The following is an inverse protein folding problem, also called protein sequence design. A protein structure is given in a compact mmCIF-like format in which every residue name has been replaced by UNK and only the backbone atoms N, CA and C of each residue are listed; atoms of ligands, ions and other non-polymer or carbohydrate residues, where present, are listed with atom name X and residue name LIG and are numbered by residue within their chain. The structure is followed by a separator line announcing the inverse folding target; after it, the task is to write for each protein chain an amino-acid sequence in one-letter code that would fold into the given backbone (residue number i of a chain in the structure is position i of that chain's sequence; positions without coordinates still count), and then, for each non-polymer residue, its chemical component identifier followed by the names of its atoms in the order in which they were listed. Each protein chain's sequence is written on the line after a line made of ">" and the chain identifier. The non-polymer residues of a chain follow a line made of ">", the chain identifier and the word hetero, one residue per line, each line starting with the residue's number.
data_IF_755142093587
#
_entry.id   IF_755142093587
#
_cell.length_a   1.000
_cell.length_b   1.000
_cell.length_c   1.000
_cell.angle_alpha   90.00
_cell.angle_beta   90.00
_cell.angle_gamma   90.00
#
_symmetry.space_group_name_H-M   'P 1'
#
loop_
_entity.id
_entity.type
_entity.pdbx_description
1 polymer ?
#
# COMPACT_ATOMS: atom_id res chain seq x y z
N UNK A 1 5.12 -88.06 36.70
CA UNK A 1 5.74 -87.45 35.85
C UNK A 1 5.58 -87.21 34.85
N UNK A 2 5.12 -86.16 34.53
CA UNK A 2 5.29 -85.05 33.60
C UNK A 2 5.39 -83.63 33.49
N UNK A 3 6.17 -82.91 32.56
CA UNK A 3 6.65 -81.59 33.04
C UNK A 3 5.95 -80.61 32.30
N UNK A 4 6.25 -79.60 33.77
CA UNK A 4 5.83 -77.69 33.24
C UNK A 4 6.58 -77.25 32.32
N UNK A 5 5.17 -76.95 31.45
CA UNK A 5 5.86 -76.05 30.67
C UNK A 5 5.99 -74.49 30.59
N UNK A 6 6.91 -73.70 30.83
CA UNK A 6 6.75 -72.38 31.19
C UNK A 6 6.31 -71.57 29.92
N UNK A 7 5.69 -70.33 29.78
CA UNK A 7 5.81 -69.37 28.53
C UNK A 7 6.25 -68.33 28.73
N UNK A 8 7.10 -67.90 27.96
CA UNK A 8 7.91 -66.57 28.03
C UNK A 8 6.58 -65.45 27.52
N UNK A 9 7.01 -64.28 28.05
CA UNK A 9 6.12 -63.21 27.95
C UNK A 9 6.00 -62.39 26.38
N UNK A 10 5.41 -61.91 26.19
CA UNK A 10 5.60 -61.49 24.69
C UNK A 10 5.90 -60.07 24.80
N UNK A 11 7.41 -59.79 24.16
CA UNK A 11 7.90 -58.20 24.39
C UNK A 11 7.04 -57.49 23.50
N UNK A 12 6.05 -56.38 22.92
CA UNK A 12 5.54 -55.70 22.36
C UNK A 12 6.37 -54.44 22.45
N UNK A 13 7.13 -54.20 20.79
CA UNK A 13 7.90 -53.04 20.58
C UNK A 13 7.30 -52.09 19.98
N UNK A 14 6.46 -51.17 20.43
CA UNK A 14 5.96 -50.34 19.96
C UNK A 14 6.79 -49.03 19.07
N UNK A 15 6.89 -49.17 17.81
CA UNK A 15 7.75 -48.55 16.83
C UNK A 15 7.55 -47.05 17.56
N UNK A 16 8.83 -46.16 17.88
CA UNK A 16 8.69 -44.76 17.54
C UNK A 16 8.88 -44.67 16.92
N UNK A 17 7.80 -43.64 16.19
CA UNK A 17 7.62 -42.90 15.09
C UNK A 17 8.47 -41.76 15.23
N UNK A 18 9.23 -41.60 14.25
CA UNK A 18 10.26 -39.77 13.98
C UNK A 18 8.99 -39.12 14.02
N UNK A 19 8.59 -38.29 15.19
CA UNK A 19 8.51 -36.87 15.14
C UNK A 19 9.34 -36.27 14.53
N UNK A 20 9.69 -36.10 13.14
CA UNK A 20 10.25 -34.78 12.60
C UNK A 20 9.70 -33.45 13.34
N UNK A 21 10.46 -32.41 13.14
CA UNK A 21 10.11 -31.17 13.85
C UNK A 21 9.77 -30.48 12.32
N UNK A 22 8.00 -30.35 13.00
CA UNK A 22 7.11 -29.76 12.17
C UNK A 22 8.02 -28.02 11.92
N UNK A 23 8.81 -28.27 11.20
CA UNK A 23 9.05 -26.44 10.44
C UNK A 23 7.93 -25.98 10.31
N UNK A 24 7.60 -25.07 11.45
CA UNK A 24 6.74 -24.25 10.77
C UNK A 24 6.76 -23.28 9.57
N UNK A 25 5.92 -23.36 8.63
CA UNK A 25 5.92 -22.97 7.08
C UNK A 25 6.31 -21.21 7.53
N UNK A 26 7.05 -20.66 7.10
CA UNK A 26 7.34 -19.09 6.91
C UNK A 26 6.01 -18.51 6.78
N UNK A 27 5.35 -17.75 7.74
CA UNK A 27 3.87 -17.18 6.96
C UNK A 27 4.64 -16.03 5.80
N UNK A 28 3.19 -16.77 5.00
CA UNK A 28 3.25 -15.73 3.70
C UNK A 28 3.17 -14.23 3.71
N UNK A 29 4.07 -13.62 3.08
CA UNK A 29 4.43 -11.75 2.76
C UNK A 29 3.51 -11.97 1.82
N UNK A 30 2.23 -11.23 1.88
CA UNK A 30 0.97 -11.18 0.87
C UNK A 30 0.97 -9.76 0.80
N UNK A 31 1.46 -8.33 1.99
CA UNK A 31 1.24 -7.52 1.89
C UNK A 31 2.45 -6.35 1.55
N UNK A 32 2.13 -5.26 1.12
CA UNK A 32 3.68 -4.30 0.66
C UNK A 32 3.70 -3.14 1.23
N UNK A 33 4.39 -2.43 2.23
CA UNK A 33 4.32 -1.24 2.93
C UNK A 33 5.46 -0.70 2.17
N UNK A 34 4.80 0.62 1.10
CA UNK A 34 6.36 1.11 0.74
C UNK A 34 5.65 2.95 0.70
N UNK A 35 6.55 3.58 0.02
CA UNK A 35 6.15 5.10 -0.11
C UNK A 35 6.09 5.38 -1.38
N UNK A 36 4.78 6.03 -1.94
CA UNK A 36 3.50 5.85 -2.73
C UNK A 36 3.47 7.43 -2.96
N UNK A 37 3.28 7.73 -3.90
CA UNK A 37 2.61 9.02 -4.57
C UNK A 37 1.05 9.31 -4.19
N UNK A 38 0.27 10.43 -3.80
CA UNK A 38 -0.70 10.83 -4.09
C UNK A 38 -0.76 12.14 -4.58
N UNK A 39 -1.53 12.25 -6.02
CA UNK A 39 -1.87 13.73 -6.43
C UNK A 39 -2.66 14.39 -6.54
N UNK A 40 -2.54 15.85 -6.29
CA UNK A 40 -3.32 16.91 -6.12
C UNK A 40 -3.41 17.46 -7.66
N UNK A 41 -4.31 17.76 -8.10
CA UNK A 41 -4.52 18.58 -9.18
C UNK A 41 -4.74 20.15 -8.94
N UNK A 42 -3.71 20.91 -8.88
CA UNK A 42 -3.68 22.55 -8.78
C UNK A 42 -2.31 22.70 -7.72
N UNK A 43 -2.39 23.99 -7.20
CA UNK A 43 -1.59 24.51 -6.44
C UNK A 43 -1.58 24.51 -5.29
N UNK A 44 -2.25 24.10 -4.63
CA UNK A 44 -2.10 23.51 -3.14
C UNK A 44 -2.36 21.94 -2.95
N UNK A 45 -2.13 21.93 -1.49
CA UNK A 45 -2.74 20.07 -1.25
C UNK A 45 -4.04 20.12 -0.83
N UNK A 46 -4.91 21.33 -1.11
CA UNK A 46 -6.56 21.27 -0.73
C UNK A 46 -6.56 20.64 -1.86
N UNK A 47 -5.98 21.27 -2.93
CA UNK A 47 -6.71 20.52 -4.79
C UNK A 47 -7.54 19.14 -4.66
N UNK A 48 -8.09 19.00 -5.57
CA UNK A 48 -8.38 17.77 -6.18
C UNK A 48 -7.87 16.88 -5.93
N UNK A 49 -7.89 15.32 -5.65
CA UNK A 49 -7.20 14.17 -5.30
C UNK A 49 -7.32 13.56 -6.86
N UNK A 50 -6.45 13.24 -8.02
CA UNK A 50 -6.80 12.32 -8.58
C UNK A 50 -6.87 11.68 -8.81
N UNK A 51 -7.94 10.45 -8.60
CA UNK A 51 -8.47 9.05 -8.20
C UNK A 51 -8.89 7.72 -9.03
N UNK A 52 -8.74 8.19 -10.59
CA UNK A 52 -8.79 7.52 -11.84
C UNK A 52 -8.34 7.95 -13.07
N UNK A 53 -8.52 7.62 -13.67
CA UNK A 53 -8.33 8.04 -14.91
C UNK A 53 -8.98 6.62 -16.30
N UNK A 54 -9.57 7.51 -16.85
CA UNK A 54 -10.27 6.53 -18.31
C UNK A 54 -10.88 7.44 -19.65
N UNK A 55 -10.27 6.77 -20.71
CA UNK A 55 -9.84 7.25 -21.56
C UNK A 55 -9.41 8.63 -21.88
N UNK A 56 -10.01 9.73 -22.64
CA UNK A 56 -9.51 11.14 -22.06
C UNK A 56 -9.43 11.84 -21.30
N UNK A 57 -10.15 10.96 -19.96
CA UNK A 57 -10.23 12.18 -18.95
C UNK A 57 -9.86 11.43 -17.58
N UNK A 58 -9.41 12.41 -16.55
CA UNK A 58 -9.04 11.50 -15.37
C UNK A 58 -10.46 12.16 -14.05
N UNK A 59 -10.20 11.70 -13.10
CA UNK A 59 -11.55 11.54 -12.24
C UNK A 59 -10.41 12.63 -10.97
N UNK A 60 -11.54 13.58 -10.17
CA UNK A 60 -10.97 14.11 -9.43
C UNK A 60 -11.65 14.18 -8.10
N UNK A 61 -11.35 13.91 -6.79
CA UNK A 61 -11.86 13.47 -5.56
C UNK A 61 -11.61 14.81 -4.64
N UNK A 62 -12.87 15.87 -4.64
CA UNK A 62 -12.65 16.90 -3.77
C UNK A 62 -14.10 16.55 -2.94
N UNK A 63 -13.83 16.96 -1.65
CA UNK A 63 -15.07 17.09 -0.57
C UNK A 63 -15.83 16.13 -0.82
N UNK A 64 -15.50 14.69 -0.66
CA UNK A 64 -16.35 13.75 -1.21
C UNK A 64 -16.76 13.38 -2.50
N UNK A 65 -16.95 14.43 -3.38
CA UNK A 65 -17.47 14.35 -4.84
C UNK A 65 -16.55 14.33 -5.72
N UNK A 66 -16.75 13.06 -6.96
CA UNK A 66 -16.12 13.11 -7.81
C UNK A 66 -16.17 13.80 -8.76
N UNK A 67 -15.31 14.31 -9.33
CA UNK A 67 -15.56 15.14 -10.87
C UNK A 67 -14.47 14.75 -11.55
N UNK A 68 -14.54 14.89 -13.16
CA UNK A 68 -13.67 15.05 -14.36
C UNK A 68 -12.95 15.93 -15.35
N UNK A 69 -12.49 15.97 -15.19
CA UNK A 69 -11.19 17.00 -16.09
C UNK A 69 -10.52 15.91 -17.21
N UNK A 70 -10.75 16.60 -18.66
CA UNK A 70 -9.82 16.10 -19.29
C UNK A 70 -8.60 15.85 -18.90
N UNK A 71 -7.75 15.01 -19.71
CA UNK A 71 -6.45 14.21 -19.28
C UNK A 71 -5.37 15.77 -19.73
N UNK A 72 -5.55 16.12 -20.85
CA UNK A 72 -4.92 17.46 -21.63
C UNK A 72 -4.74 18.49 -20.77
N UNK A 73 -5.70 19.15 -19.77
CA UNK A 73 -6.18 20.42 -19.15
C UNK A 73 -5.54 19.66 -17.43
N UNK A 74 -5.28 18.69 -17.49
CA UNK A 74 -4.23 18.28 -16.14
C UNK A 74 -2.84 19.30 -16.50
N UNK A 75 -3.07 20.41 -15.18
CA UNK A 75 -2.36 21.60 -15.29
C UNK A 75 -1.16 21.19 -14.25
N UNK A 76 -1.40 22.21 -13.21
CA UNK A 76 -0.08 22.73 -11.97
C UNK A 76 -0.92 20.81 -10.90
N UNK A 77 0.11 20.23 -10.99
CA UNK A 77 -0.28 18.77 -10.35
C UNK A 77 1.06 19.08 -8.87
N UNK A 78 0.71 18.91 -7.56
CA UNK A 78 1.31 18.69 -6.39
C UNK A 78 0.91 16.99 -6.36
N UNK A 79 2.37 16.29 -6.13
CA UNK A 79 2.64 15.50 -5.71
C UNK A 79 2.98 15.38 -4.05
N UNK A 80 2.19 14.42 -3.36
CA UNK A 80 2.47 14.11 -2.01
C UNK A 80 2.94 12.77 -1.49
N UNK A 81 3.95 12.12 -1.22
CA UNK A 81 4.24 11.22 -1.00
C UNK A 81 4.29 11.24 0.32
N UNK A 82 3.67 9.69 0.14
CA UNK A 82 2.92 9.17 1.53
C UNK A 82 3.42 7.45 2.01
N UNK A 83 3.30 6.67 2.85
CA UNK A 83 3.43 5.37 3.17
C UNK A 83 2.01 4.65 3.30
N UNK A 84 2.07 3.91 1.93
CA UNK A 84 1.19 3.52 1.69
C UNK A 84 1.52 1.90 1.82
N UNK A 85 0.17 0.98 2.28
CA UNK A 85 0.13 -0.47 2.57
C UNK A 85 -0.91 -0.44 1.26
N UNK A 86 -0.62 -2.06 0.72
CA UNK A 86 -0.91 -2.23 -0.63
C UNK A 86 -1.33 -4.29 -0.44
N UNK A 87 -2.35 -4.73 -0.46
CA UNK A 87 -2.25 -6.52 -0.46
C UNK A 87 -2.11 -6.88 -1.72
N UNK A 88 -2.02 -5.92 -3.14
CA UNK A 88 -1.86 -5.91 -4.54
C UNK A 88 -0.57 -5.58 -4.52
N UNK A 89 0.40 -6.58 -5.18
CA UNK A 89 2.15 -5.70 -5.78
C UNK A 89 1.48 -6.16 -7.09
N UNK A 90 2.05 -4.95 -8.11
CA UNK A 90 1.95 -4.86 -9.69
C UNK A 90 3.82 -4.90 -9.90
N UNK A 91 3.58 -5.77 -10.89
CA UNK A 91 5.05 -6.30 -11.58
C UNK A 91 5.06 -5.50 -12.75
N UNK A 92 5.87 -4.24 -13.04
CA UNK A 92 6.76 -4.04 -14.12
C UNK A 92 8.05 -4.19 -14.30
N UNK A 93 7.76 -5.46 -15.59
CA UNK A 93 9.52 -5.94 -16.62
C UNK A 93 9.73 -4.81 -17.59
N UNK A 94 10.54 -5.30 -18.18
CA UNK A 94 11.24 -4.46 -19.50
C UNK A 94 11.02 -2.88 -19.45
N UNK A 95 10.94 -2.31 -18.57
CA UNK A 95 11.11 -0.28 -18.97
C UNK A 95 12.38 0.04 -19.08
N UNK A 96 12.07 0.31 -20.49
CA UNK A 96 12.46 0.85 -21.11
C UNK A 96 12.46 2.33 -21.43
N UNK A 97 13.14 3.06 -21.39
CA UNK A 97 13.11 4.89 -21.49
C UNK A 97 13.56 5.35 -22.71
N UNK A 98 13.09 6.03 -23.79
CA UNK A 98 13.67 6.70 -24.96
C UNK A 98 13.29 8.44 -24.73
N UNK A 99 14.29 8.96 -25.12
CA UNK A 99 14.02 10.46 -25.67
C UNK A 99 13.28 10.35 -27.10
N UNK A 100 12.30 11.06 -27.34
CA UNK A 100 11.88 10.81 -29.09
C UNK A 100 11.23 12.27 -29.06
N UNK A 101 11.27 12.25 -30.65
CA UNK A 101 10.55 13.88 -31.06
C UNK A 101 9.13 13.19 -31.61
N UNK A 102 8.62 14.42 -30.74
CA UNK A 102 7.12 14.44 -31.17
C UNK A 102 6.43 15.50 -31.51
N UNK A 103 5.96 15.43 -33.10
CA UNK A 103 5.70 16.56 -33.18
C UNK A 103 5.28 17.90 -32.63
N UNK A 104 5.12 18.85 -32.79
CA UNK A 104 4.72 19.96 -31.39
C UNK A 104 2.74 19.23 -31.68
N UNK A 105 2.57 19.46 -30.56
CA UNK A 105 1.27 19.08 -30.77
C UNK A 105 0.97 20.61 -29.87
N UNK A 106 -0.65 20.94 -31.38
CA UNK A 106 -0.81 22.41 -30.69
C UNK A 106 -1.66 23.00 -29.74
N UNK A 107 -0.76 22.53 -28.54
CA UNK A 107 -0.91 23.30 -27.51
C UNK A 107 -0.50 24.45 -27.04
N UNK A 108 -1.39 25.26 -27.62
CA UNK A 108 -0.85 26.55 -27.47
C UNK A 108 -1.20 27.21 -26.04
N UNK A 109 -0.96 26.64 -25.19
CA UNK A 109 -0.81 26.97 -24.03
C UNK A 109 0.22 26.19 -22.94
N UNK A 110 1.11 25.41 -23.60
CA UNK A 110 2.30 24.41 -23.36
C UNK A 110 3.26 25.65 -22.30
N UNK A 111 3.85 26.66 -23.17
CA UNK A 111 4.65 28.09 -22.70
C UNK A 111 4.24 28.58 -21.05
N UNK A 112 3.00 29.16 -21.28
CA UNK A 112 2.36 29.49 -19.94
C UNK A 112 1.66 28.98 -18.79
N UNK A 113 1.41 27.72 -19.02
CA UNK A 113 1.71 26.87 -17.99
C UNK A 113 2.79 26.52 -16.92
N UNK A 114 3.80 26.83 -18.03
CA UNK A 114 5.39 26.32 -17.67
C UNK A 114 5.61 27.06 -16.41
N UNK A 115 5.37 28.62 -17.01
CA UNK A 115 5.83 29.90 -15.98
C UNK A 115 5.14 29.88 -14.69
N UNK A 116 3.78 29.32 -14.66
CA UNK A 116 2.74 29.40 -13.67
C UNK A 116 3.51 27.93 -12.44
N UNK A 117 3.66 26.95 -12.92
CA UNK A 117 4.39 25.81 -12.78
C UNK A 117 5.85 26.20 -11.94
N UNK A 118 6.75 26.82 -12.36
CA UNK A 118 7.89 27.06 -11.62
C UNK A 118 7.32 28.19 -10.38
N UNK A 119 6.86 28.52 -10.66
CA UNK A 119 6.43 29.75 -9.04
C UNK A 119 5.70 28.74 -8.04
N UNK A 120 4.40 27.74 -8.71
CA UNK A 120 4.08 27.10 -7.00
C UNK A 120 5.25 25.98 -6.66
N UNK A 121 6.64 25.86 -7.63
CA UNK A 121 7.75 24.87 -7.04
C UNK A 121 8.33 25.52 -5.96
N UNK A 122 9.00 26.37 -5.96
CA UNK A 122 9.92 27.72 -5.26
C UNK A 122 9.54 27.47 -3.76
N UNK A 123 8.20 27.32 -3.36
CA UNK A 123 7.22 27.17 -2.17
C UNK A 123 7.57 25.74 -2.34
N UNK A 124 7.72 24.44 -3.04
CA UNK A 124 7.52 23.49 -2.77
C UNK A 124 8.87 22.73 -2.06
N UNK A 125 9.96 23.47 -2.01
CA UNK A 125 11.28 22.95 -1.80
C UNK A 125 11.45 23.04 0.04
N UNK A 126 10.93 23.91 0.63
CA UNK A 126 10.94 24.27 2.02
C UNK A 126 9.95 23.22 2.70
N UNK A 127 8.55 22.63 2.43
CA UNK A 127 7.20 22.10 3.02
C UNK A 127 7.70 20.63 2.61
N UNK A 128 8.49 20.46 1.50
CA UNK A 128 8.66 18.84 1.51
C UNK A 128 9.43 17.77 2.40
N UNK A 129 10.47 18.73 2.87
CA UNK A 129 11.39 18.08 4.15
C UNK A 129 10.94 18.22 5.49
N UNK A 130 10.12 18.76 6.09
CA UNK A 130 9.45 18.56 7.26
C UNK A 130 8.20 17.95 7.61
N UNK A 131 7.44 17.54 6.29
CA UNK A 131 6.24 17.10 6.93
C UNK A 131 6.26 15.33 6.56
N UNK A 132 6.54 15.21 5.52
CA UNK A 132 6.48 13.79 5.00
C UNK A 132 7.20 12.75 6.08
N UNK A 133 8.95 13.08 6.74
CA UNK A 133 9.45 12.69 7.03
C UNK A 133 9.26 12.21 8.52
N UNK A 134 8.39 12.76 9.19
CA UNK A 134 7.84 12.65 10.56
C UNK A 134 6.78 11.84 10.86
N UNK A 135 6.15 11.22 9.34
CA UNK A 135 4.71 10.52 9.23
C UNK A 135 5.88 9.49 8.73
N UNK A 136 6.18 9.64 7.63
CA UNK A 136 6.97 8.42 7.79
C UNK A 136 7.75 7.38 8.50
N UNK A 137 8.34 8.14 9.65
CA UNK A 137 9.53 7.18 10.91
C UNK A 137 8.33 6.67 11.65
N UNK A 138 6.80 7.22 11.66
CA UNK A 138 5.52 6.60 12.60
C UNK A 138 5.71 5.44 12.35
N UNK A 139 5.71 5.22 10.54
CA UNK A 139 4.79 3.86 10.00
C UNK A 139 5.81 2.94 10.12
N UNK A 140 7.46 2.98 9.53
CA UNK A 140 8.06 2.06 8.98
C UNK A 140 8.46 1.39 10.24
N UNK A 141 8.89 1.83 11.68
CA UNK A 141 8.75 1.05 12.73
C UNK A 141 7.51 0.53 13.65
N UNK A 142 6.56 0.97 13.15
CA UNK A 142 4.97 0.17 13.35
C UNK A 142 5.12 -1.44 12.84
N UNK A 143 5.93 -1.41 12.14
CA UNK A 143 5.82 -2.70 11.02
C UNK A 143 6.92 -3.62 11.55
N UNK A 144 8.29 -2.89 12.27
CA UNK A 144 9.25 -3.68 12.95
C UNK A 144 8.90 -4.13 13.93
N UNK A 145 8.40 -3.10 14.77
CA UNK A 145 7.61 -3.45 16.36
C UNK A 145 6.57 -4.80 16.19
N UNK A 146 6.16 -5.10 14.67
CA UNK A 146 5.01 -5.80 15.07
C UNK A 146 5.57 -7.42 14.72
N UNK A 147 7.10 -7.39 13.65
CA UNK A 147 8.10 -8.46 13.46
C UNK A 147 8.32 -9.36 14.84
N UNK A 148 8.55 -8.08 15.80
CA UNK A 148 9.18 -8.62 17.09
C UNK A 148 7.95 -8.90 17.87
N UNK A 149 6.98 -8.49 18.26
CA UNK A 149 6.09 -8.70 18.97
C UNK A 149 5.20 -10.34 18.48
N UNK A 150 5.22 -10.59 17.58
CA UNK A 150 5.04 -12.51 17.06
C UNK A 150 5.92 -13.19 17.70
N UNK A 151 7.04 -12.97 18.28
CA UNK A 151 7.50 -13.88 18.88
C UNK A 151 7.38 -13.79 20.52
N UNK A 152 6.31 -13.10 21.23
CA UNK A 152 5.70 -12.60 22.43
C UNK A 152 4.28 -12.62 22.63
N UNK A 153 3.34 -13.31 23.35
CA UNK A 153 2.30 -13.44 23.51
C UNK A 153 1.63 -12.27 24.08
N UNK A 154 2.02 -11.42 24.27
CA UNK A 154 2.04 -10.22 25.77
C UNK A 154 2.55 -8.92 24.84
N UNK A 155 1.31 -8.11 24.24
CA UNK A 155 1.70 -7.03 23.82
C UNK A 155 2.10 -5.73 24.20
N UNK A 156 3.57 -5.79 24.23
CA UNK A 156 4.23 -4.65 25.22
C UNK A 156 4.07 -3.18 24.48
N UNK A 157 3.69 -2.34 24.59
CA UNK A 157 3.13 -0.80 23.99
C UNK A 157 4.71 -0.58 24.39
N UNK A 158 5.04 -0.45 25.11
CA UNK A 158 6.70 0.02 25.42
C UNK A 158 7.69 -0.61 24.67
N UNK A 159 7.64 -1.41 24.41
CA UNK A 159 8.54 -2.21 23.57
C UNK A 159 8.44 -2.04 22.35
N UNK A 160 7.84 -1.74 21.86
CA UNK A 160 6.97 -0.76 20.60
C UNK A 160 7.57 0.19 20.03
N UNK A 161 7.41 1.06 21.42
CA UNK A 161 7.35 2.79 21.25
C UNK A 161 9.43 2.65 21.50
N UNK A 162 9.95 1.79 21.99
CA UNK A 162 11.44 1.65 21.54
C UNK A 162 12.13 1.30 20.51
N UNK A 163 11.46 0.23 19.90
CA UNK A 163 11.77 -0.41 18.76
C UNK A 163 11.28 0.73 17.73
N UNK A 164 10.35 1.64 17.97
CA UNK A 164 10.19 3.21 17.04
C UNK A 164 11.14 3.88 17.24
N UNK A 165 12.03 4.19 18.31
CA UNK A 165 13.28 5.13 18.50
C UNK A 165 14.27 4.88 17.77
N UNK A 166 14.60 3.14 17.78
CA UNK A 166 15.30 2.94 17.47
C UNK A 166 15.72 2.65 16.05
N UNK A 167 14.64 2.41 15.25
CA UNK A 167 14.44 2.08 13.90
C UNK A 167 14.54 3.63 13.17
N UNK A 168 14.50 5.56 13.53
CA UNK A 168 14.41 6.41 13.63
C UNK A 168 16.12 6.78 13.30
N UNK A 169 16.66 6.40 14.19
CA UNK A 169 17.95 6.13 14.29
C UNK A 169 18.90 5.47 12.72
N UNK A 170 18.48 4.41 12.68
CA UNK A 170 19.07 3.12 11.41
C UNK A 170 18.74 4.32 10.28
N UNK A 171 17.30 4.30 10.00
CA UNK A 171 16.55 5.04 8.67
C UNK A 171 17.84 6.01 8.30
N UNK A 172 17.88 7.02 9.17
CA UNK A 172 18.73 8.47 8.89
C UNK A 172 19.98 8.00 7.86
N UNK A 173 20.04 6.99 8.22
CA UNK A 173 21.86 6.13 7.73
C UNK A 173 21.51 5.17 6.18
N UNK A 174 20.57 4.86 6.40
CA UNK A 174 19.96 4.74 4.80
C UNK A 174 19.36 5.33 4.09
N UNK A 175 18.50 6.33 3.93
CA UNK A 175 18.00 7.13 3.22
C UNK A 175 19.47 8.36 2.35
N UNK A 176 20.60 8.18 3.27
CA UNK A 176 22.08 8.97 2.80
C UNK A 176 22.32 7.85 1.65
N UNK A 177 22.47 6.33 2.04
CA UNK A 177 23.15 5.94 1.55
C UNK A 177 22.45 4.90 0.17
N UNK A 178 20.83 5.25 -0.13
CA UNK A 178 19.95 5.38 -1.06
C UNK A 178 20.04 5.55 -2.17
N UNK A 179 20.37 7.61 -1.69
CA UNK A 179 21.13 8.78 -2.97
C UNK A 179 22.18 8.48 -3.49
N UNK A 180 23.20 7.16 -2.87
CA UNK A 180 24.65 7.10 -3.03
C UNK A 180 24.12 6.00 -4.44
N UNK A 181 23.45 4.98 -3.96
CA UNK A 181 23.31 3.75 -4.86
C UNK A 181 22.01 3.87 -5.95
N UNK A 182 21.39 5.03 -6.24
CA UNK A 182 20.71 5.35 -7.06
C UNK A 182 21.43 6.10 -8.30
N UNK A 183 22.48 7.39 -7.29
CA UNK A 183 23.69 7.80 -8.36
C UNK A 183 23.97 6.80 -9.67
N UNK A 184 23.65 5.66 -9.21
CA UNK A 184 24.51 4.76 -10.22
C UNK A 184 23.56 3.72 -11.40
N UNK A 185 22.23 4.63 -11.17
CA UNK A 185 21.35 3.77 -12.33
C UNK A 185 20.34 5.15 -13.35
N UNK A 186 21.28 6.10 -14.12
CA UNK A 186 21.16 6.38 -15.22
C UNK A 186 22.46 7.42 -15.90
N UNK A 187 23.08 6.91 -16.67
CA UNK A 187 24.05 7.83 -17.34
C UNK A 187 22.94 9.04 -17.68
N UNK A 188 23.23 10.59 -17.49
CA UNK A 188 22.67 11.42 -18.01
C UNK A 188 22.59 11.30 -19.77
N UNK A 189 21.55 10.54 -20.51
CA UNK A 189 21.43 11.10 -22.29
C UNK A 189 20.75 12.11 -22.08
N UNK A 190 22.11 12.71 -22.83
CA UNK A 190 21.54 14.68 -23.00
C UNK A 190 20.34 14.36 -24.10
N UNK A 191 18.95 14.98 -23.99
CA UNK A 191 18.11 14.69 -25.25
C UNK A 191 18.89 15.72 -25.74
N UNK A 192 18.84 15.02 -27.55
CA UNK A 192 19.38 15.97 -28.92
C UNK A 192 18.57 17.04 -28.50
N UNK A 193 18.75 18.03 -29.23
CA UNK A 193 18.37 19.15 -29.27
C UNK A 193 16.89 19.13 -29.63
N UNK A 194 16.56 18.41 -30.46
CA UNK A 194 15.48 18.18 -31.16
C UNK A 194 14.04 17.20 -30.50
N UNK A 195 14.56 16.55 -29.49
CA UNK A 195 13.73 15.56 -28.70
C UNK A 195 13.03 16.56 -27.55
N UNK A 196 11.46 16.17 -27.71
CA UNK A 196 10.48 17.17 -27.13
C UNK A 196 9.85 16.23 -26.12
N UNK A 197 9.92 15.29 -25.96
CA UNK A 197 9.17 13.78 -25.44
C UNK A 197 10.22 12.86 -24.73
N UNK A 198 9.33 12.44 -23.66
CA UNK A 198 10.12 10.99 -23.17
C UNK A 198 9.15 9.67 -23.79
N UNK A 199 9.63 9.01 -24.29
CA UNK A 199 8.88 7.57 -24.40
C UNK A 199 9.10 6.75 -23.44
N UNK A 200 7.96 5.95 -22.95
CA UNK A 200 8.54 4.83 -21.92
C UNK A 200 7.77 3.51 -22.38
N UNK A 201 8.16 2.61 -22.24
CA UNK A 201 7.93 1.10 -22.31
C UNK A 201 8.43 0.02 -21.82
N UNK A 202 7.34 -0.48 -21.07
CA UNK A 202 7.21 -1.49 -19.93
C UNK A 202 6.27 -2.81 -20.37
N UNK A 203 6.14 -3.66 -19.38
CA UNK A 203 5.09 -4.63 -19.35
C UNK A 203 4.94 -4.43 -18.02
N UNK A 204 3.47 -4.37 -17.82
CA UNK A 204 2.97 -4.46 -16.41
C UNK A 204 1.82 -5.34 -16.20
N UNK A 205 2.17 -6.01 -14.92
CA UNK A 205 1.03 -7.41 -14.60
C UNK A 205 0.83 -7.45 -13.16
N UNK A 206 -0.39 -8.09 -12.61
CA UNK A 206 -0.87 -7.66 -11.66
C UNK A 206 -1.29 -9.03 -10.95
N UNK A 207 -1.12 -9.71 -9.80
CA UNK A 207 -1.33 -11.26 -9.62
C UNK A 207 -3.13 -11.43 -9.55
N UNK A 208 -3.56 -10.54 -9.42
CA UNK A 208 -5.07 -10.41 -9.33
C UNK A 208 -5.80 -9.51 -10.70
N UNK A 209 -7.09 -9.97 -10.82
CA UNK A 209 -7.65 -8.80 -11.91
C UNK A 209 -7.53 -7.84 -11.40
N UNK A 210 -7.45 -6.69 -12.07
CA UNK A 210 -7.95 -4.75 -10.87
C UNK A 210 -8.50 -4.11 -12.24
N UNK A 211 -9.74 -3.74 -11.92
CA UNK A 211 -10.50 -2.74 -13.23
C UNK A 211 -10.15 -1.16 -12.81
N UNK A 212 -10.20 -0.62 -13.20
CA UNK A 212 -9.75 0.96 -13.47
C UNK A 212 -8.65 1.13 -12.82
N UNK A 213 -7.87 0.38 -13.68
CA UNK A 213 -6.24 0.65 -13.65
C UNK A 213 -6.10 1.91 -14.19
N UNK A 214 -4.66 2.45 -13.94
CA UNK A 214 -4.11 3.72 -14.55
C UNK A 214 -2.86 3.65 -14.10
N UNK A 215 -1.58 4.06 -15.17
CA UNK A 215 -0.09 4.35 -14.69
C UNK A 215 0.00 6.16 -14.73
N UNK A 216 0.68 6.28 -13.97
CA UNK A 216 0.96 7.36 -13.86
C UNK A 216 2.75 7.35 -13.64
N UNK A 217 3.01 8.63 -14.87
CA UNK A 217 4.49 8.39 -14.85
C UNK A 217 5.07 10.09 -14.34
N UNK A 218 5.57 10.15 -13.51
CA UNK A 218 6.58 11.24 -13.10
C UNK A 218 7.50 11.81 -13.70
N UNK A 219 7.79 12.42 -14.46
CA UNK A 219 9.51 12.78 -14.98
C UNK A 219 9.90 13.70 -13.91
N UNK A 220 11.54 14.04 -13.65
CA UNK A 220 11.99 15.08 -13.32
C UNK A 220 12.93 15.31 -14.44
N UNK A 221 13.23 16.69 -14.64
CA UNK A 221 13.96 16.60 -15.93
C UNK A 221 14.58 18.39 -15.81
N UNK A 222 15.40 18.58 -16.62
CA UNK A 222 15.86 20.02 -16.47
C UNK A 222 16.25 20.38 -17.39
N UNK A 223 16.44 21.63 -17.80
CA UNK A 223 16.95 22.41 -19.24
C UNK A 223 18.61 22.36 -19.31
N UNK A 224 19.04 22.97 -18.21
CA UNK A 224 20.97 23.37 -18.09
C UNK A 224 20.77 22.55 -16.74
N UNK A 225 21.84 21.78 -16.23
CA UNK A 225 22.90 20.84 -15.64
C UNK A 225 22.50 21.51 -13.98
N UNK A 226 22.83 23.43 -14.33
CA UNK A 226 22.60 24.37 -12.58
C UNK A 226 21.10 24.19 -12.98
N UNK A 227 19.67 24.30 -13.38
CA UNK A 227 18.86 24.84 -13.67
C UNK A 227 18.39 23.60 -11.85
N UNK A 228 17.19 24.34 -11.32
CA UNK A 228 16.52 23.78 -10.72
C UNK A 228 15.48 22.13 -11.31
N UNK A 229 15.46 21.49 -10.58
CA UNK A 229 14.78 20.08 -10.96
C UNK A 229 12.78 20.87 -11.21
N UNK A 230 12.82 20.62 -12.68
CA UNK A 230 11.61 20.31 -12.85
C UNK A 230 10.83 19.16 -12.79
N UNK A 231 9.25 19.02 -12.62
CA UNK A 231 8.57 17.91 -12.82
C UNK A 231 7.68 17.96 -14.04
N UNK A 232 7.17 17.03 -14.43
CA UNK A 232 6.32 16.26 -15.92
C UNK A 232 5.33 15.50 -15.16
N UNK A 233 4.46 15.35 -15.24
CA UNK A 233 3.32 13.94 -15.02
C UNK A 233 2.73 14.20 -15.98
N UNK A 234 2.49 12.63 -16.66
CA UNK A 234 1.65 11.71 -17.56
C UNK A 234 0.57 11.06 -16.53
N UNK A 235 -0.37 10.68 -17.05
CA UNK A 235 -1.53 9.83 -16.75
C UNK A 235 -1.95 8.85 -17.67
N UNK A 236 -1.87 7.46 -17.92
CA UNK A 236 -1.97 6.51 -19.02
C UNK A 236 -3.05 5.53 -18.49
N UNK A 237 -4.63 5.56 -19.26
CA UNK A 237 -5.97 4.74 -18.42
C UNK A 237 -5.08 3.37 -18.90
N UNK A 238 -5.21 2.66 -17.90
CA UNK A 238 -5.08 0.61 -18.26
C UNK A 238 -6.60 0.54 -18.63
N UNK A 239 -6.44 -0.77 -19.46
CA UNK A 239 -8.02 -1.55 -19.90
C UNK A 239 -7.83 -2.66 -18.62
N UNK A 240 -7.57 -2.33 -17.53
CA UNK A 240 -7.32 -3.09 -16.85
C UNK A 240 -5.94 -3.89 -16.31
N UNK A 241 -5.68 -4.06 -15.22
CA UNK A 241 -4.84 -5.02 -15.13
C UNK A 241 -4.69 -6.49 -14.79
N UNK A 242 -3.82 -7.94 -14.96
CA UNK A 242 -4.43 -8.92 -14.29
C UNK A 242 -2.97 -9.73 -14.73
N UNK A 243 -2.94 -11.35 -14.36
CA UNK A 243 -2.13 -12.39 -14.30
C UNK A 243 -1.00 -11.75 -15.24
N UNK A 244 -1.83 -11.89 -16.52
CA UNK A 244 -0.96 -11.73 -17.80
C UNK A 244 -0.29 -10.66 -17.89
N UNK A 245 1.14 -10.44 -18.31
CA UNK A 245 1.84 -8.93 -18.45
C UNK A 245 1.10 -8.91 -19.97
N UNK A 246 1.32 -6.80 -19.70
CA UNK A 246 0.26 -6.14 -20.75
C UNK A 246 1.81 -4.99 -21.27
N UNK A 247 2.02 -5.26 -22.66
CA UNK A 247 3.14 -4.07 -23.00
C UNK A 247 2.08 -2.78 -23.00
N UNK A 248 2.79 -1.86 -22.18
CA UNK A 248 2.32 -0.36 -22.14
C UNK A 248 3.11 0.78 -23.04
N UNK A 249 2.60 1.46 -23.46
CA UNK A 249 3.90 2.72 -24.20
C UNK A 249 3.40 3.70 -23.66
N UNK A 250 3.86 4.70 -23.25
CA UNK A 250 3.44 6.06 -22.83
C UNK A 250 4.30 7.25 -23.20
N UNK A 251 3.53 7.27 -24.03
CA UNK A 251 4.36 8.95 -24.33
C UNK A 251 4.16 9.87 -23.85
N UNK A 252 5.14 10.99 -22.85
CA UNK A 252 4.98 12.22 -22.46
C UNK A 252 5.73 13.46 -22.99
N UNK A 253 5.12 14.52 -24.29
CA UNK A 253 5.37 15.61 -24.35
C UNK A 253 5.49 16.15 -23.90
N UNK A 254 5.66 17.52 -24.56
CA UNK A 254 5.82 19.20 -24.13
C UNK A 254 6.77 19.07 -23.31
N UNK A 255 7.83 18.18 -23.41
CA UNK A 255 9.31 18.88 -22.91
C UNK A 255 9.86 20.03 -23.49
N UNK A 256 11.03 20.72 -22.61
CA UNK A 256 11.75 22.00 -24.11
C UNK A 256 12.69 21.35 -24.19
N UNK A 257 13.26 21.75 -25.70
CA UNK A 257 14.04 21.28 -26.11
C UNK A 257 15.45 21.27 -25.56
N UNK A 258 16.02 20.42 -25.40
CA UNK A 258 17.80 20.13 -24.81
C UNK A 258 17.64 19.79 -23.08
N UNK A 259 16.36 19.13 -22.92
CA UNK A 259 15.65 18.85 -21.86
C UNK A 259 16.94 16.99 -21.56
N UNK A 260 17.05 17.11 -19.58
CA UNK A 260 17.97 16.51 -19.37
C UNK A 260 17.21 15.53 -18.57
N UNK A 261 17.09 14.50 -19.00
CA UNK A 261 16.01 13.38 -17.71
C UNK A 261 17.04 13.23 -16.62
N UNK A 262 16.31 13.92 -14.42
CA UNK A 262 17.13 13.26 -13.85
C UNK A 262 16.87 12.26 -13.20
N UNK A 263 15.05 11.96 -13.23
CA UNK A 263 14.69 10.67 -12.44
C UNK A 263 13.34 10.70 -13.08
N UNK A 264 12.81 9.27 -13.09
CA UNK A 264 11.52 9.10 -13.97
C UNK A 264 11.10 7.81 -12.84
N UNK A 265 9.83 8.38 -12.06
CA UNK A 265 9.34 7.36 -11.14
C UNK A 265 7.68 6.86 -12.18
N UNK A 266 7.32 5.57 -12.31
CA UNK A 266 6.45 4.63 -12.68
C UNK A 266 5.42 4.45 -11.57
N UNK A 267 4.30 4.59 -10.99
CA UNK A 267 3.44 4.35 -10.22
C UNK A 267 2.40 3.97 -10.96
N UNK A 268 2.04 3.10 -10.35
CA UNK A 268 0.38 2.39 -11.35
C UNK A 268 -0.63 1.95 -9.55
N UNK A 269 -1.82 3.11 -10.11
CA UNK A 269 -2.76 2.71 -9.31
C UNK A 269 -4.39 2.05 -9.69
N UNK A 270 -4.73 1.18 -8.82
CA UNK A 270 -6.50 0.57 -9.53
C UNK A 270 -7.15 1.35 -8.18
N UNK A 271 -8.64 1.65 -9.05
CA UNK A 271 -9.72 2.18 -8.25
C UNK A 271 -9.29 2.71 -7.60
N UNK A 272 -8.16 3.82 -7.70
CA UNK A 272 -7.87 5.45 -6.97
C UNK A 272 -7.07 4.95 -6.08
N UNK A 273 -5.88 4.19 -5.70
CA UNK A 273 -5.52 3.43 -4.82
C UNK A 273 -4.24 2.85 -5.29
N UNK A 274 -3.35 3.45 -4.90
CA UNK A 274 -1.94 3.24 -5.49
C UNK A 274 -1.30 1.67 -4.95
N UNK A 275 -1.01 0.63 -6.37
CA UNK A 275 -0.52 -0.61 -5.60
C UNK A 275 0.68 -0.57 -5.66
N UNK A 276 1.62 -1.08 -4.89
CA UNK A 276 3.17 -1.70 -4.55
C UNK A 276 3.39 -1.68 -5.65
N UNK A 277 4.43 -1.48 -6.61
CA UNK A 277 5.22 -2.75 -7.24
C UNK A 277 6.66 -3.04 -7.09
N UNK A 278 7.11 -4.36 -7.89
CA UNK A 278 8.80 -4.29 -7.68
C UNK A 278 9.57 -2.96 -7.74
N UNK A 279 9.16 -2.05 -8.25
CA UNK A 279 10.10 -0.82 -8.60
C UNK A 279 9.76 0.45 -7.20
N UNK A 280 8.72 0.21 -6.43
CA UNK A 280 8.17 1.35 -5.64
C UNK A 280 9.43 1.41 -4.41
N UNK A 281 9.79 2.87 -4.25
CA UNK A 281 10.46 3.43 -3.60
C UNK A 281 10.22 2.61 -1.91
N UNK A 282 11.18 2.18 -1.13
CA UNK A 282 11.44 1.87 0.23
C UNK A 282 10.15 0.63 0.08
N UNK A 283 9.70 0.03 -0.40
CA UNK A 283 9.11 -1.20 -0.30
C UNK A 283 9.82 -2.32 0.88
N UNK A 284 9.07 -2.28 1.55
CA UNK A 284 8.95 -3.83 3.11
C UNK A 284 8.05 -4.53 2.71
N UNK A 285 8.03 -5.85 1.71
CA UNK A 285 7.16 -7.31 1.94
C UNK A 285 6.85 -7.70 3.81
N UNK A 286 5.52 -7.43 3.96
CA UNK A 286 4.53 -7.72 4.96
C UNK A 286 3.46 -9.03 5.05
N UNK A 287 3.52 -9.34 6.17
CA UNK A 287 2.29 -10.80 6.19
C UNK A 287 1.07 -9.40 6.71
N UNK A 288 0.35 -10.39 6.65
CA UNK A 288 -0.82 -9.91 7.17
C UNK A 288 -1.35 -9.67 8.19
N UNK A 289 -1.15 -9.97 9.23
CA UNK A 289 -0.64 -9.51 10.78
C UNK A 289 0.22 -8.03 11.59
N UNK A 290 1.10 -8.49 10.52
CA UNK A 290 2.26 -7.56 10.17
C UNK A 290 1.88 -6.18 9.53
N UNK A 291 0.80 -6.01 8.57
CA UNK A 291 0.29 -5.29 7.88
C UNK A 291 -0.94 -4.63 8.53
N UNK A 292 -1.40 -5.46 9.20
CA UNK A 292 -2.71 -5.12 10.39
C UNK A 292 -1.86 -4.12 11.46
N UNK A 293 -0.85 -4.35 11.98
CA UNK A 293 -0.50 -4.02 13.26
C UNK A 293 -0.07 -2.64 12.94
N UNK A 294 0.18 -2.44 11.67
CA UNK A 294 1.00 -1.03 11.25
C UNK A 294 -0.51 -0.44 10.62
N UNK A 295 -1.41 -0.53 10.47
CA UNK A 295 -3.01 -0.07 10.06
C UNK A 295 -3.20 0.21 11.63
N UNK A 296 -3.08 -0.42 12.56
CA UNK A 296 -3.37 0.27 13.88
C UNK A 296 -2.83 0.80 14.48
N UNK A 297 -1.80 1.19 14.23
CA UNK A 297 -0.82 1.15 14.77
C UNK A 297 -1.17 3.14 14.16
N UNK A 298 -1.27 3.26 13.14
CA UNK A 298 -1.18 4.51 11.95
C UNK A 298 -2.46 5.30 12.50
N UNK A 299 -3.43 4.14 12.89
CA UNK A 299 -5.18 4.54 13.58
C UNK A 299 -4.87 5.03 14.64
N UNK A 300 -4.20 4.36 15.55
CA UNK A 300 -4.16 5.29 16.78
C UNK A 300 -3.02 6.83 17.03
N UNK A 301 -1.99 6.38 16.15
CA UNK A 301 -1.41 7.86 15.80
C UNK A 301 -2.17 9.31 15.38
N UNK A 302 -3.03 8.44 14.54
CA UNK A 302 -4.01 9.91 14.06
C UNK A 302 -5.21 10.36 15.04
N UNK A 303 -5.30 9.30 16.15
CA UNK A 303 -6.77 9.88 16.64
C UNK A 303 -5.94 10.11 18.59
N UNK A 304 -4.94 11.37 18.37
CA UNK A 304 -4.97 11.23 19.83
C UNK A 304 -6.01 11.91 20.87
N UNK A 305 -6.25 11.67 21.58
CA UNK A 305 -6.95 11.71 22.92
C UNK A 305 -8.66 11.80 22.82
N UNK A 306 -8.59 10.79 21.59
CA UNK A 306 -10.26 10.79 20.82
C UNK A 306 -10.61 9.49 21.52
N UNK A 307 -11.69 9.63 21.72
CA UNK A 307 -12.49 8.59 22.30
C UNK A 307 -13.59 7.98 20.64
N UNK A 308 -13.46 6.50 20.51
CA UNK A 308 -13.74 6.11 19.79
C UNK A 308 -14.34 5.05 19.12
N UNK A 309 -15.11 4.59 19.02
CA UNK A 309 -15.64 2.78 18.75
C UNK A 309 -15.20 2.24 17.88
N UNK A 310 -15.35 0.83 18.26
CA UNK A 310 -14.68 -0.10 16.73
C UNK A 310 -13.69 0.11 15.93
N UNK A 311 -13.38 0.11 15.03
CA UNK A 311 -14.54 0.55 13.02
C UNK A 311 -14.15 -0.87 12.72
N UNK A 312 -14.66 -1.75 11.91
CA UNK A 312 -13.87 -2.31 10.81
C UNK A 312 -12.79 -1.83 9.75
N UNK A 313 -12.15 -2.30 9.60
CA UNK A 313 -11.06 -2.06 8.75
C UNK A 313 -11.41 -3.07 7.37
N UNK A 314 -11.03 -1.69 6.45
CA UNK A 314 -11.94 -2.28 5.10
C UNK A 314 -10.26 -2.74 4.68
N UNK A 315 -10.42 -4.45 5.46
CA UNK A 315 -9.54 -5.61 4.74
C UNK A 315 -10.27 -6.35 3.81
N UNK A 316 -9.78 -6.84 2.70
CA UNK A 316 -10.16 -7.55 1.47
C UNK A 316 -10.81 -8.68 2.35
N UNK A 317 -12.60 -9.22 2.44
CA UNK A 317 -12.92 -10.31 2.83
C UNK A 317 -12.18 -11.37 2.48
N UNK A 318 -11.93 -12.79 3.23
CA UNK A 318 -10.91 -14.13 3.03
C UNK A 318 -11.93 -14.03 1.78
N UNK A 319 -10.90 -15.08 0.51
CA UNK A 319 -11.78 -15.05 -1.03
C UNK A 319 -12.20 -16.44 -1.03
N UNK A 320 -14.20 -16.16 -1.74
CA UNK A 320 -14.59 -17.25 -1.57
C UNK A 320 -15.61 -17.22 -0.09
N UNK A 321 -15.82 -16.18 0.61
CA UNK A 321 -16.47 -15.94 1.88
C UNK A 321 -17.55 -15.37 1.60
N UNK A 322 -18.28 -15.35 0.18
CA UNK A 322 -19.62 -14.55 0.12
C UNK A 322 -20.04 -16.12 -0.54
N UNK A 323 -19.53 -17.15 -1.24
CA UNK A 323 -19.85 -18.30 -1.19
C UNK A 323 -20.46 -19.07 -0.35
N UNK A 324 -19.63 -19.20 0.61
CA UNK A 324 -19.54 -20.33 1.83
C UNK A 324 -20.59 -19.31 3.25
N UNK A 325 -21.01 -18.22 3.30
CA UNK A 325 -22.05 -17.58 3.99
C UNK A 325 -23.05 -18.29 3.99
N UNK A 326 -24.05 -19.04 4.69
CA UNK A 326 -25.15 -19.02 4.48
C UNK A 326 -25.81 -17.98 4.82
N UNK A 327 -27.04 -18.24 3.35
CA UNK A 327 -27.89 -16.58 3.50
C UNK A 327 -28.48 -16.43 4.85
N UNK A 328 -29.08 -17.29 6.05
CA UNK A 328 -29.64 -17.42 7.04
C UNK A 328 -28.32 -16.44 8.18
N UNK A 329 -27.51 -16.21 7.96
CA UNK A 329 -26.18 -15.76 8.73
C UNK A 329 -25.64 -14.89 8.38
N UNK A 330 -26.00 -14.13 7.31
CA UNK A 330 -25.87 -12.79 6.03
C UNK A 330 -26.87 -12.63 7.01
N UNK A 331 -28.26 -12.15 7.08
CA UNK A 331 -28.79 -12.03 7.79
C UNK A 331 -28.83 -11.38 9.52
N UNK A 332 -28.24 -12.25 10.28
CA UNK A 332 -28.18 -12.45 11.28
C UNK A 332 -27.08 -11.28 12.14
N UNK A 333 -26.98 -10.88 13.24
CA UNK A 333 -26.16 -9.71 13.70
C UNK A 333 -25.39 -10.24 14.72
N UNK A 334 -24.12 -10.37 14.23
CA UNK A 334 -22.96 -11.47 15.57
C UNK A 334 -22.74 -9.99 16.11
N UNK A 335 -22.17 -10.59 17.84
CA UNK A 335 -21.26 -10.07 18.25
C UNK A 335 -19.86 -10.00 18.18
N UNK A 336 -19.21 -9.17 18.17
CA UNK A 336 -17.59 -9.53 18.18
C UNK A 336 -16.58 -8.78 19.14
N UNK A 337 -16.17 -9.15 20.21
CA UNK A 337 -15.00 -8.65 21.28
C UNK A 337 -13.90 -8.39 20.51
N UNK A 338 -13.68 -7.57 20.27
CA UNK A 338 -12.57 -6.66 19.58
C UNK A 338 -11.56 -6.42 20.02
N UNK A 339 -10.08 -6.30 20.07
CA UNK A 339 -8.98 -6.56 21.21
C UNK A 339 -8.51 -5.31 21.20
N UNK A 340 -7.32 -4.97 21.78
CA UNK A 340 -7.06 -3.30 21.47
C UNK A 340 -5.84 -3.39 20.39
N UNK A 341 -5.75 -4.77 20.11
CA UNK A 341 -4.65 -4.73 19.03
C UNK A 341 -5.50 -5.12 17.44
N UNK A 342 -6.78 -4.56 17.59
CA UNK A 342 -7.86 -4.56 16.53
C UNK A 342 -8.16 -6.06 16.26
N UNK A 343 -7.75 -7.13 16.76
CA UNK A 343 -8.04 -8.85 16.12
C UNK A 343 -9.15 -9.18 17.09
N UNK A 344 -10.52 -9.92 16.55
CA UNK A 344 -11.35 -10.40 17.11
C UNK A 344 -11.11 -11.48 18.50
N UNK A 345 -11.35 -11.44 19.40
CA UNK A 345 -11.38 -12.00 20.31
C UNK A 345 -12.44 -13.47 20.98
N UNK A 346 -13.67 -13.24 20.32
CA UNK A 346 -14.38 -13.95 20.99
C UNK A 346 -16.06 -13.05 19.59
N UNK A 347 -16.82 -14.42 19.42
CA UNK A 347 -17.87 -14.00 18.94
C UNK A 347 -19.01 -14.71 19.56
N UNK A 348 -19.98 -13.93 19.40
CA UNK A 348 -21.18 -14.10 20.45
C UNK A 348 -22.48 -14.13 19.07
N UNK A 349 -23.59 -14.80 18.77
CA UNK A 349 -24.99 -14.60 18.16
C UNK A 349 -25.81 -13.45 18.89
N UNK A 350 -25.45 -13.29 20.20
CA UNK A 350 -26.16 -12.39 21.03
C UNK A 350 -25.59 -11.16 22.24
N UNK A 351 -26.27 -9.96 22.39
CA UNK A 351 -25.59 -9.28 23.65
C UNK A 351 -25.12 -10.12 24.24
N UNK A 352 -26.22 -11.30 25.45
CA UNK A 352 -26.19 -11.84 26.28
C UNK A 352 -24.68 -12.71 26.29
N UNK A 353 -23.98 -13.03 25.02
CA UNK A 353 -22.68 -13.53 24.86
C UNK A 353 -23.03 -14.87 24.27
N UNK A 354 -24.14 -15.87 23.86
CA UNK A 354 -24.53 -16.78 23.56
C UNK A 354 -23.31 -17.41 22.39
N UNK A 355 -22.96 -18.46 22.29
CA UNK A 355 -21.16 -19.10 21.42
C UNK A 355 -22.39 -19.53 19.94
N UNK A 356 -21.40 -18.41 18.61
CA UNK A 356 -22.41 -18.77 17.34
C UNK A 356 -22.20 -20.65 17.47
N UNK A 357 -22.83 -21.07 16.80
CA UNK A 357 -23.38 -22.66 16.67
C UNK A 357 -22.42 -22.74 15.68
N UNK A 358 -22.16 -21.99 15.13
CA UNK A 358 -21.55 -22.86 12.96
C UNK A 358 -20.24 -22.77 13.66
N UNK A 359 -18.63 -23.30 13.22
CA UNK A 359 -18.03 -22.82 13.75
C UNK A 359 -16.97 -22.81 12.63
N UNK A 360 -17.62 -23.07 11.49
CA UNK A 360 -17.04 -22.06 10.09
C UNK A 360 -17.28 -20.16 10.29
N UNK A 361 -18.41 -20.34 10.77
CA UNK A 361 -18.87 -18.63 11.06
C UNK A 361 -17.91 -18.16 11.91
N UNK A 362 -17.40 -18.65 13.10
CA UNK A 362 -16.76 -18.58 14.25
C UNK A 362 -15.25 -18.00 13.53
N UNK A 363 -14.68 -19.19 13.54
CA UNK A 363 -13.54 -19.08 12.21
C UNK A 363 -13.37 -18.01 11.18
N UNK A 364 -13.66 -17.83 10.57
CA UNK A 364 -14.09 -16.65 9.62
C UNK A 364 -14.15 -15.46 10.84
N UNK A 365 -15.20 -15.22 10.91
CA UNK A 365 -15.50 -13.88 11.70
C UNK A 365 -14.51 -13.46 12.62
N UNK A 366 -13.41 -14.60 12.91
CA UNK A 366 -12.37 -13.97 14.10
C UNK A 366 -11.35 -13.68 12.79
N UNK A 367 -11.39 -14.08 11.53
CA UNK A 367 -10.40 -13.28 10.38
C UNK A 367 -10.43 -11.80 10.10
N UNK A 368 -11.62 -11.25 10.77
CA UNK A 368 -12.08 -10.18 10.33
C UNK A 368 -10.94 -9.34 11.29
N UNK A 369 -10.86 -7.90 11.41
CA UNK A 369 -9.74 -6.91 11.49
C UNK A 369 -10.61 -5.64 11.70
N UNK A 370 -10.35 -5.01 12.53
CA UNK A 370 -11.17 -3.57 13.37
C UNK A 370 -9.64 -2.64 13.63
N UNK A 371 -10.30 -1.62 13.49
CA UNK A 371 -9.34 -0.49 14.04
C UNK A 371 -10.10 -0.25 15.50
N UNK A 372 -9.38 -0.74 16.73
CA UNK A 372 -9.03 -0.86 18.08
C UNK A 372 -10.37 0.29 18.47
N UNK A 373 -11.45 -0.06 19.23
CA UNK A 373 -11.97 1.11 20.26
C UNK A 373 -10.82 1.94 21.03
N UNK A 374 -11.04 3.88 20.58
CA UNK A 374 -9.81 4.43 21.78
C UNK A 374 -10.22 4.62 22.91
N UNK A 375 -9.83 5.03 24.17
CA UNK A 375 -10.43 5.87 25.35
C UNK A 375 -9.18 6.90 25.47
N UNK A 376 -9.29 8.29 25.02
CA UNK A 376 -8.75 9.29 25.04
C UNK A 376 -7.06 8.98 24.57
N UNK A 377 -7.34 7.65 23.34
CA UNK A 377 -6.18 7.78 22.61
C UNK A 377 -5.32 6.54 22.56
N UNK A 378 -6.12 6.00 23.82
CA UNK A 378 -5.34 4.37 24.35
C UNK A 378 -6.24 3.09 23.65
N UNK A 379 -5.85 2.24 22.86
CA UNK A 379 -6.55 0.93 22.70
C UNK A 379 -7.30 0.44 23.26
N UNK A 380 -8.47 0.19 23.64
CA UNK A 380 -8.96 -0.72 24.88
C UNK A 380 -9.99 -1.84 23.63
N UNK A 381 -10.40 -3.14 24.73
CA UNK A 381 -11.39 -3.76 24.24
C UNK A 381 -12.80 -3.62 24.16
N UNK A 382 -13.44 -3.91 22.86
CA UNK A 382 -14.50 -3.67 23.37
C UNK A 382 -15.79 -4.24 22.54
N UNK A 383 -16.81 -4.76 22.96
CA UNK A 383 -17.80 -5.37 22.53
C UNK A 383 -18.49 -5.05 21.55
N UNK A 384 -18.51 -5.27 20.40
CA UNK A 384 -18.93 -4.69 18.69
C UNK A 384 -20.22 -5.17 17.83
N UNK A 385 -21.24 -5.15 17.92
CA UNK A 385 -22.23 -5.76 16.76
C UNK A 385 -21.52 -5.53 15.13
N UNK A 386 -21.49 -6.58 14.96
CA UNK A 386 -21.02 -6.86 13.55
C UNK A 386 -21.96 -7.11 12.62
N UNK A 387 -22.63 -6.45 11.31
CA UNK A 387 -23.34 -7.00 10.36
C UNK A 387 -22.61 -7.90 9.51
N UNK A 388 -23.15 -9.47 9.08
CA UNK A 388 -22.05 -9.89 7.78
C UNK A 388 -22.41 -8.73 7.07
N UNK A 389 -23.54 -8.41 6.16
CA UNK A 389 -23.74 -7.78 5.46
C UNK A 389 -22.78 -6.03 5.28
N UNK A 390 -22.33 -5.66 6.36
CA UNK A 390 -21.84 -4.71 6.44
C UNK A 390 -19.91 -4.59 5.96
N UNK A 391 -19.94 -6.62 5.81
CA UNK A 391 -18.60 -6.51 5.52
C UNK A 391 -18.40 -6.97 4.27
N UNK A 392 -19.53 -7.10 2.98
CA UNK A 392 -19.57 -6.70 1.68
C UNK A 392 -19.00 -5.27 1.49
N UNK A 393 -19.87 -4.50 1.82
CA UNK A 393 -19.13 -2.89 1.42
C UNK A 393 -17.90 -2.08 1.52
#
# INVERSE_FOLDING_TARGET
>A
MRRSGTRLPFLVLIPLALVGPLWAAEPVKDHALFMGATLHVGDTLASPELVGAEGTRVALLADGKVSFLPRDAVGVVRIAHELKLSSITAQIDNLETTAVKVAPTRDRFAGDRMQILMDSMIAQNEDVMDFATAREEAAVAGVAAAERSVSTPTFGLADAQRALEGAKAAYGKAAAANQQLRGSASSFTLGDLDKTAVEVVCDLSCPRETRDAYALLVTEYRINSLDKPQYKVHVEPLRGLGPKPQRVTMTQGGLPPGFVIGRLDLHVYANGQELASNLSAQRVDLTADQALQYLTLNYIASHPKETLPAVPQRIALPVGFEDRVPAALVAQSLYATVGPDGAVKSVAADTAGTAVSDAYVDAVVRKFRFNPALKEGKPRARARRISVDAARE
#
